data_IF_779275593305
#
_entry.id   IF_779275593305
#
_cell.length_a   1.000
_cell.length_b   1.000
_cell.length_c   1.000
_cell.angle_alpha   90.00
_cell.angle_beta   90.00
_cell.angle_gamma   90.00
#
_symmetry.space_group_name_H-M   'P 1'
#
loop_
_entity.id
_entity.type
_entity.pdbx_description
1 polymer ?
#
# COMPACT_ATOMS: atom_id res chain seq x y z
N UNK A 1 24.27 9.92 37.59
CA UNK A 1 23.08 8.72 37.30
C UNK A 1 22.01 9.53 36.43
N UNK A 2 21.22 10.07 35.42
CA UNK A 2 20.65 10.19 35.30
C UNK A 2 19.02 10.55 35.57
N UNK A 3 18.98 11.23 35.53
CA UNK A 3 17.19 11.17 35.95
C UNK A 3 16.20 10.51 35.63
N UNK A 4 14.91 10.44 35.85
CA UNK A 4 14.00 9.84 34.97
C UNK A 4 13.57 10.89 33.86
N UNK A 5 13.39 12.08 33.98
CA UNK A 5 13.11 13.66 33.47
C UNK A 5 14.04 13.55 31.96
N UNK A 6 15.18 13.16 32.49
CA UNK A 6 16.63 13.89 31.55
C UNK A 6 16.91 12.70 30.71
N UNK A 7 16.05 10.87 31.28
CA UNK A 7 16.25 9.93 30.30
C UNK A 7 15.01 10.14 29.31
N UNK A 8 13.38 10.81 29.90
CA UNK A 8 12.90 11.03 28.72
C UNK A 8 12.62 11.71 27.76
N UNK A 9 13.31 12.79 28.28
CA UNK A 9 14.27 14.16 27.07
C UNK A 9 14.92 13.32 26.00
N UNK A 10 16.16 12.81 26.55
CA UNK A 10 16.68 12.40 25.46
C UNK A 10 16.25 11.49 24.75
N UNK A 11 15.01 10.24 25.37
CA UNK A 11 14.46 9.48 24.22
C UNK A 11 13.18 9.81 22.90
N UNK A 12 13.16 11.43 23.87
CA UNK A 12 12.07 12.03 22.56
C UNK A 12 12.85 12.73 21.58
N UNK A 13 14.19 13.42 22.11
CA UNK A 13 15.17 13.43 20.96
C UNK A 13 15.27 12.83 19.82
N UNK A 14 15.76 11.38 20.72
CA UNK A 14 16.04 10.40 19.63
C UNK A 14 15.07 10.19 18.53
N UNK A 15 13.69 9.86 19.33
CA UNK A 15 12.38 9.57 18.38
C UNK A 15 12.35 10.87 17.56
N UNK A 16 12.53 11.73 17.95
CA UNK A 16 12.37 13.60 16.86
C UNK A 16 13.71 13.19 15.70
N UNK A 17 14.61 12.59 15.81
CA UNK A 17 15.91 12.34 15.06
C UNK A 17 15.31 11.17 14.41
N UNK A 18 14.83 9.58 14.51
CA UNK A 18 14.58 8.72 13.96
C UNK A 18 13.05 9.08 12.71
N UNK A 19 12.41 9.94 13.14
CA UNK A 19 11.36 10.44 12.11
C UNK A 19 11.45 11.10 11.10
N UNK A 20 12.62 11.89 11.26
CA UNK A 20 13.48 12.71 10.66
C UNK A 20 13.86 11.83 8.95
N UNK A 21 14.50 10.87 9.44
CA UNK A 21 15.54 9.73 9.13
C UNK A 21 14.28 9.32 7.75
N UNK A 22 13.30 8.39 8.82
CA UNK A 22 12.00 8.09 8.54
C UNK A 22 11.44 8.70 7.43
N UNK A 23 11.09 9.84 7.47
CA UNK A 23 10.60 10.76 6.39
C UNK A 23 10.83 10.82 5.38
N UNK A 24 12.67 10.45 5.06
CA UNK A 24 13.47 10.40 3.78
C UNK A 24 13.63 9.07 3.05
N UNK A 25 12.82 7.85 4.51
CA UNK A 25 13.66 6.55 4.14
C UNK A 25 13.33 5.85 2.69
N UNK A 26 13.62 5.44 2.11
CA UNK A 26 13.22 4.95 0.96
C UNK A 26 12.30 3.19 1.38
N UNK A 27 10.98 3.28 0.42
CA UNK A 27 10.30 2.01 0.48
C UNK A 27 10.59 0.64 0.95
N UNK A 28 12.40 0.59 0.52
CA UNK A 28 13.46 -0.94 1.42
C UNK A 28 13.44 -0.51 2.73
N UNK A 29 13.11 0.49 3.05
CA UNK A 29 13.61 0.49 4.86
C UNK A 29 12.42 0.24 5.38
N UNK A 30 11.23 1.25 4.97
CA UNK A 30 10.17 1.12 5.78
C UNK A 30 9.45 0.51 5.20
N UNK A 31 9.21 -0.47 4.18
CA UNK A 31 8.34 -0.96 3.35
C UNK A 31 7.35 -0.37 2.46
N UNK A 32 6.84 -0.80 1.36
CA UNK A 32 5.72 0.03 0.12
C UNK A 32 4.62 0.70 1.41
N UNK A 33 4.36 1.92 1.17
CA UNK A 33 2.71 2.22 1.58
C UNK A 33 2.19 2.41 0.33
N UNK A 34 2.00 1.33 0.33
CA UNK A 34 0.43 1.25 -1.01
C UNK A 34 -0.65 2.15 -0.98
N UNK A 35 -0.95 2.49 -1.62
CA UNK A 35 -2.10 4.06 -2.02
C UNK A 35 -2.91 3.36 -3.24
N UNK A 36 -4.37 3.70 -3.06
CA UNK A 36 -5.31 2.96 -3.91
C UNK A 36 -4.89 4.34 -5.07
N UNK A 37 -4.66 4.09 -5.99
CA UNK A 37 -4.43 5.30 -7.11
C UNK A 37 -5.49 5.11 -8.51
N UNK A 38 -6.60 4.07 -8.88
CA UNK A 38 -7.34 3.83 -9.55
C UNK A 38 -7.34 2.23 -10.06
N UNK A 39 -7.56 2.10 -11.08
CA UNK A 39 -8.43 0.49 -11.17
C UNK A 39 -7.71 0.34 -12.80
N UNK A 40 -7.48 -1.06 -13.16
CA UNK A 40 -7.15 -1.58 -14.58
C UNK A 40 -8.24 -2.15 -14.76
N UNK A 41 -8.71 -2.70 -16.27
CA UNK A 41 -9.47 -3.55 -16.72
C UNK A 41 -9.00 -4.79 -16.46
N UNK A 42 -9.97 -6.15 -15.19
CA UNK A 42 -9.78 -7.18 -15.06
C UNK A 42 -9.47 -8.25 -16.23
N UNK A 43 -9.90 -8.02 -17.18
CA UNK A 43 -9.33 -8.81 -18.81
C UNK A 43 -10.75 -9.46 -19.27
N UNK A 44 -11.74 -9.36 -18.56
CA UNK A 44 -13.24 -10.15 -18.61
C UNK A 44 -13.81 -9.73 -20.27
N UNK A 45 -14.40 -10.57 -20.76
CA UNK A 45 -15.03 -9.87 -22.20
C UNK A 45 -15.92 -8.69 -22.34
N UNK A 46 -16.77 -8.72 -21.43
CA UNK A 46 -17.54 -7.57 -21.16
C UNK A 46 -17.11 -6.60 -20.73
N UNK A 47 -15.54 -6.62 -20.36
CA UNK A 47 -14.73 -5.11 -20.77
C UNK A 47 -15.47 -4.05 -19.54
N UNK A 48 -16.70 -3.91 -18.28
CA UNK A 48 -16.87 -3.44 -17.53
C UNK A 48 -16.60 -3.45 -16.31
N UNK A 49 -15.66 -4.35 -15.94
CA UNK A 49 -14.87 -5.02 -14.79
C UNK A 49 -13.53 -3.75 -14.76
N UNK A 50 -13.49 -3.83 -13.56
CA UNK A 50 -12.15 -3.08 -13.47
C UNK A 50 -11.50 -4.01 -11.93
N UNK A 51 -10.21 -4.21 -11.99
CA UNK A 51 -9.18 -4.26 -10.66
C UNK A 51 -8.04 -3.49 -9.64
N UNK A 52 -8.90 -2.57 -9.16
CA UNK A 52 -7.47 -1.78 -8.18
C UNK A 52 -6.33 -1.61 -8.37
N UNK A 53 -5.69 -0.97 -9.06
CA UNK A 53 -4.08 -0.25 -8.82
C UNK A 53 -3.90 0.48 -7.71
N UNK A 54 -2.49 0.00 -7.01
CA UNK A 54 -1.88 0.58 -5.87
C UNK A 54 -0.51 1.49 -6.41
N UNK A 55 -0.21 2.10 -5.65
CA UNK A 55 0.76 3.13 -5.71
C UNK A 55 1.78 3.11 -4.43
N UNK A 56 2.83 3.23 -4.69
CA UNK A 56 3.99 3.50 -3.27
C UNK A 56 3.64 4.97 -3.01
N UNK A 57 3.30 5.54 -1.97
CA UNK A 57 3.76 6.86 -1.89
C UNK A 57 5.28 7.28 -1.53
N UNK A 58 5.78 6.10 -1.07
CA UNK A 58 7.50 6.70 -1.21
C UNK A 58 8.47 6.80 -2.53
N UNK A 59 7.99 5.83 -3.40
CA UNK A 59 8.83 5.38 -4.57
C UNK A 59 8.07 5.62 -5.75
N UNK A 60 6.59 5.58 -5.42
CA UNK A 60 5.99 6.00 -6.94
C UNK A 60 5.74 4.72 -7.70
N UNK A 61 6.46 3.71 -7.51
CA UNK A 61 5.97 2.04 -7.56
C UNK A 61 4.57 1.84 -7.68
N UNK A 62 3.91 1.50 -8.89
CA UNK A 62 2.68 0.58 -8.82
C UNK A 62 2.55 -1.00 -8.88
N UNK A 63 1.49 -1.64 -8.24
CA UNK A 63 1.30 -2.71 -8.05
C UNK A 63 0.96 -3.06 -9.67
N UNK A 64 0.04 -2.09 -10.63
CA UNK A 64 -0.30 -2.29 -11.46
C UNK A 64 -1.47 -3.45 -11.97
N UNK A 65 -1.99 -3.50 -10.51
CA UNK A 65 -2.75 -4.70 -10.34
C UNK A 65 -2.88 -6.21 -10.12
N UNK A 66 -1.38 -6.33 -10.01
CA UNK A 66 -1.07 -7.76 -9.36
C UNK A 66 -0.80 -7.43 -8.09
N UNK A 67 -2.14 -7.59 -7.46
CA UNK A 67 -2.87 -7.42 -6.01
C UNK A 67 -3.61 -8.80 -5.72
N UNK A 68 -3.41 -9.54 -4.19
CA UNK A 68 -4.83 -10.17 -4.08
C UNK A 68 -5.55 -9.62 -4.06
N UNK A 69 -6.39 -8.68 -4.26
CA UNK A 69 -7.36 -8.19 -4.11
C UNK A 69 -8.05 -8.35 -5.60
N UNK A 70 -7.02 -7.90 -6.90
CA UNK A 70 -6.85 -7.91 -8.15
C UNK A 70 -7.29 -9.22 -8.61
N UNK A 71 -6.63 -10.44 -8.01
CA UNK A 71 -6.53 -11.41 -8.39
C UNK A 71 -7.87 -12.24 -7.81
N UNK A 72 -8.88 -11.78 -6.60
CA UNK A 72 -10.05 -12.33 -6.28
C UNK A 72 -10.45 -11.79 -7.32
N UNK A 73 -11.04 -10.43 -7.64
CA UNK A 73 -12.44 -10.13 -8.37
C UNK A 73 -11.64 -10.42 -9.76
N UNK A 74 -11.00 -11.37 -10.29
CA UNK A 74 -10.85 -11.68 -11.34
C UNK A 74 -11.26 -12.74 -11.47
N UNK A 75 -10.92 -13.91 -10.48
CA UNK A 75 -11.26 -15.25 -10.04
C UNK A 75 -13.21 -15.20 -10.20
N UNK A 76 -13.61 -14.09 -9.33
CA UNK A 76 -14.81 -13.98 -9.06
C UNK A 76 -15.11 -13.58 -10.89
N UNK A 77 -14.61 -12.50 -11.38
CA UNK A 77 -15.13 -12.36 -12.34
C UNK A 77 -15.50 -13.43 -13.86
N UNK A 78 -14.63 -14.13 -13.58
CA UNK A 78 -14.48 -15.80 -14.79
C UNK A 78 -15.77 -16.52 -14.23
N UNK A 79 -16.60 -15.97 -13.24
CA UNK A 79 -17.60 -17.02 -12.46
C UNK A 79 -18.87 -16.46 -13.19
N UNK A 80 -18.91 -14.88 -13.98
CA UNK A 80 -20.02 -14.44 -14.10
C UNK A 80 -20.69 -15.02 -15.47
N UNK A 81 -21.39 -16.39 -15.42
CA UNK A 81 -22.06 -16.57 -16.61
C UNK A 81 -23.25 -16.28 -16.23
N UNK A 82 -23.93 -16.15 -17.38
CA UNK A 82 -25.70 -15.31 -17.42
C UNK A 82 -26.47 -16.30 -16.87
N UNK A 83 -26.90 -16.03 -15.72
CA UNK A 83 -27.66 -17.12 -14.64
C UNK A 83 -28.02 -16.19 -13.43
N UNK A 84 -27.28 -15.33 -12.84
CA UNK A 84 -27.40 -14.68 -11.36
C UNK A 84 -28.13 -14.02 -11.20
N UNK A 85 -29.30 -13.56 -12.36
CA UNK A 85 -30.39 -12.61 -11.87
C UNK A 85 -31.52 -13.32 -11.52
#
# INVERSE_FOLDING_TARGET
MQNLAEQLENARAEVARLERIAATATCREMGCDMQHAGGMNCGCDQGSCSVPVYVCTRCGDSDYGDNQEALDKRTACERWTEGDL
#
